data_IF_007668776685
#
_entry.id   IF_007668776685
#
_cell.length_a   1.000
_cell.length_b   1.000
_cell.length_c   1.000
_cell.angle_alpha   90.00
_cell.angle_beta   90.00
_cell.angle_gamma   90.00
#
_symmetry.space_group_name_H-M   'P 1'
#
loop_
_entity.id
_entity.type
_entity.pdbx_description
1 polymer ?
#
# COMPACT_ATOMS: atom_id res chain seq x y z
N UNK A 1 9.84 -8.60 -21.42
CA UNK A 1 9.97 -7.26 -20.87
C UNK A 1 8.63 -7.09 -20.17
N UNK A 2 9.09 -6.76 -18.60
CA UNK A 2 7.94 -6.30 -17.85
C UNK A 2 7.72 -4.91 -17.37
N UNK A 3 6.62 -4.65 -17.51
CA UNK A 3 6.58 -2.79 -17.03
C UNK A 3 5.45 -2.76 -15.56
N UNK A 4 5.80 -1.91 -14.71
CA UNK A 4 4.80 -1.88 -13.36
C UNK A 4 5.03 -0.69 -13.27
N UNK A 5 4.22 -0.22 -12.70
CA UNK A 5 3.95 1.35 -12.35
C UNK A 5 2.79 1.34 -10.99
N UNK A 6 3.68 1.07 -9.61
CA UNK A 6 3.21 1.06 -8.55
C UNK A 6 4.15 0.38 -7.51
N UNK A 7 4.15 0.75 -6.43
CA UNK A 7 4.91 0.38 -5.55
C UNK A 7 4.41 -1.33 -4.75
N UNK A 8 3.58 -1.47 -4.64
CA UNK A 8 2.89 -2.84 -4.68
C UNK A 8 3.69 -3.85 -5.31
N UNK A 9 3.34 -3.24 -6.51
CA UNK A 9 3.41 -4.66 -7.41
C UNK A 9 5.05 -4.55 -7.88
N UNK A 10 6.10 -3.40 -8.06
CA UNK A 10 7.09 -2.90 -8.07
C UNK A 10 8.29 -4.00 -7.22
N UNK A 11 7.57 -3.52 -5.59
CA UNK A 11 8.47 -4.85 -4.51
C UNK A 11 8.49 -6.18 -4.99
N UNK A 12 7.00 -6.40 -5.28
CA UNK A 12 6.76 -7.84 -5.29
C UNK A 12 7.48 -8.21 -6.80
N UNK A 13 7.51 -8.13 -7.58
CA UNK A 13 8.44 -7.96 -8.88
C UNK A 13 10.06 -8.33 -8.58
N UNK A 14 10.78 -7.54 -8.02
CA UNK A 14 11.83 -7.29 -7.21
C UNK A 14 11.89 -8.20 -5.92
N UNK A 15 10.78 -8.17 -5.38
CA UNK A 15 11.39 -9.50 -3.98
C UNK A 15 11.14 -10.50 -4.90
N UNK A 16 11.01 -11.10 -5.90
CA UNK A 16 11.17 -11.98 -6.76
C UNK A 16 12.11 -12.45 -7.90
N UNK A 17 13.54 -11.26 -7.77
CA UNK A 17 14.62 -10.92 -8.51
C UNK A 17 13.96 -10.98 -10.09
N UNK A 18 12.89 -10.34 -10.21
CA UNK A 18 12.65 -10.10 -11.57
C UNK A 18 12.82 -8.68 -12.49
N UNK A 19 13.64 -8.55 -13.17
CA UNK A 19 14.08 -7.24 -14.14
C UNK A 19 12.46 -7.02 -15.16
N UNK A 20 13.09 -5.56 -14.38
CA UNK A 20 11.40 -5.01 -15.48
C UNK A 20 12.13 -3.56 -15.60
N UNK A 21 11.16 -3.14 -16.36
CA UNK A 21 10.82 -1.55 -16.59
C UNK A 21 9.85 -1.00 -16.25
N UNK A 22 10.38 0.13 -15.41
CA UNK A 22 9.21 1.30 -14.87
C UNK A 22 8.39 2.52 -15.87
N UNK A 23 7.23 2.17 -16.01
CA UNK A 23 6.89 3.40 -16.71
C UNK A 23 6.06 4.26 -16.22
N UNK A 24 6.15 6.00 -15.83
CA UNK A 24 5.23 6.33 -14.98
C UNK A 24 4.58 6.85 -15.62
N UNK A 25 3.49 7.31 -14.71
CA UNK A 25 1.72 7.61 -15.74
C UNK A 25 1.76 9.00 -14.62
N UNK A 26 1.15 10.06 -15.79
CA UNK A 26 0.60 11.09 -14.88
C UNK A 26 -1.39 11.12 -14.89
N UNK A 27 -1.67 10.90 -13.73
CA UNK A 27 -3.09 10.54 -13.49
C UNK A 27 -3.82 12.04 -13.85
N UNK A 28 -3.26 13.19 -13.65
CA UNK A 28 -3.73 14.14 -14.42
C UNK A 28 -4.48 14.11 -15.74
N UNK A 29 -3.42 14.14 -16.41
CA UNK A 29 -3.39 13.33 -18.35
C UNK A 29 -2.82 12.28 -18.29
N UNK A 30 -3.85 11.09 -18.38
CA UNK A 30 -3.74 10.16 -18.43
C UNK A 30 -2.90 9.40 -19.96
N UNK A 31 -2.10 8.50 -20.03
CA UNK A 31 -1.63 8.08 -21.50
C UNK A 31 -2.32 7.57 -22.17
N UNK A 32 -2.41 7.65 -23.37
CA UNK A 32 -3.42 6.56 -24.66
C UNK A 32 -2.85 5.33 -24.16
N UNK A 33 -1.74 5.05 -23.51
CA UNK A 33 -0.83 3.34 -23.32
C UNK A 33 -1.75 3.18 -21.96
N UNK A 34 -2.15 3.86 -21.08
CA UNK A 34 -2.40 3.42 -20.09
C UNK A 34 -4.53 2.97 -20.21
N UNK A 35 -4.68 3.83 -21.09
CA UNK A 35 -6.20 3.61 -21.81
C UNK A 35 -6.83 2.36 -22.37
N UNK A 36 -5.32 2.23 -23.02
CA UNK A 36 -5.09 0.81 -23.81
C UNK A 36 -5.51 -0.68 -22.82
N UNK A 37 -4.77 -0.62 -22.32
CA UNK A 37 -4.07 -1.46 -21.32
C UNK A 37 -5.00 -1.91 -19.75
N UNK A 38 -5.80 -0.47 -19.91
CA UNK A 38 -7.08 -0.46 -18.36
C UNK A 38 -7.73 0.59 -18.83
N UNK A 39 -8.77 -0.33 -19.62
CA UNK A 39 -10.00 0.38 -20.49
C UNK A 39 -11.09 0.55 -19.39
N UNK A 40 -11.12 -0.66 -18.38
CA UNK A 40 -11.84 -0.69 -17.37
C UNK A 40 -12.05 -0.16 -15.89
N UNK A 41 -11.08 0.03 -15.76
CA UNK A 41 -10.72 1.19 -14.42
C UNK A 41 -9.49 2.57 -14.88
N UNK A 42 -9.35 2.42 -15.65
CA UNK A 42 -8.26 3.40 -15.85
C UNK A 42 -7.07 4.19 -15.13
N UNK A 43 -6.76 2.76 -14.47
CA UNK A 43 -5.95 3.29 -13.18
C UNK A 43 -4.67 2.36 -13.11
N UNK A 44 -3.56 3.12 -12.55
CA UNK A 44 -2.60 2.05 -12.36
C UNK A 44 -2.24 1.34 -10.76
N UNK A 45 -1.39 0.37 -10.55
CA UNK A 45 -0.95 -0.51 -11.38
C UNK A 45 -1.54 -0.81 -12.92
N UNK A 46 -0.54 -1.34 -13.70
CA UNK A 46 -0.50 -2.16 -15.04
C UNK A 46 0.57 -2.89 -15.35
N UNK A 47 0.76 -4.30 -14.65
CA UNK A 47 1.60 -5.21 -15.45
C UNK A 47 1.55 -5.11 -16.52
N UNK A 48 2.54 -5.56 -17.78
CA UNK A 48 2.30 -5.97 -19.04
C UNK A 48 4.06 -6.81 -19.20
N UNK A 49 3.21 -8.60 -19.33
CA UNK A 49 4.27 -9.34 -19.54
C UNK A 49 3.59 -9.61 -20.81
N UNK A 50 4.99 -9.65 -21.46
CA UNK A 50 4.81 -10.22 -23.35
C UNK A 50 3.73 -10.07 -24.09
N UNK A 51 3.49 -8.66 -23.65
CA UNK A 51 2.38 -7.67 -24.16
C UNK A 51 1.00 -8.23 -23.98
N UNK A 52 0.71 -8.92 -22.40
CA UNK A 52 -0.29 -8.87 -22.02
C UNK A 52 -0.55 -8.12 -20.55
N UNK A 53 -1.81 -7.21 -20.68
CA UNK A 53 -1.92 -6.60 -19.40
C UNK A 53 -2.50 -7.42 -17.98
N UNK A 54 -1.63 -6.85 -17.05
CA UNK A 54 -2.35 -7.52 -15.91
C UNK A 54 -2.89 -6.27 -14.54
N UNK A 55 -3.90 -5.97 -14.10
CA UNK A 55 -4.54 -5.21 -13.66
C UNK A 55 -4.67 -5.17 -12.34
N UNK A 56 -4.69 -4.05 -11.27
CA UNK A 56 -5.15 -4.43 -9.54
C UNK A 56 -4.07 -4.86 -8.89
N UNK A 57 -3.71 -4.27 -8.24
CA UNK A 57 -2.24 -4.19 -7.59
C UNK A 57 -1.96 -5.57 -6.84
N UNK A 58 -3.34 -6.28 -6.31
CA UNK A 58 -2.77 -7.60 -5.47
C UNK A 58 -3.10 -8.80 -6.52
N UNK A 59 -3.78 -8.39 -7.93
CA UNK A 59 -3.62 -9.42 -8.84
C UNK A 59 -2.50 -9.92 -9.79
N UNK A 60 -0.94 -8.64 -9.61
CA UNK A 60 -0.61 -8.41 -9.96
C UNK A 60 0.72 -9.13 -8.85
N UNK A 61 0.24 -8.55 -7.94
CA UNK A 61 1.37 -9.46 -6.90
C UNK A 61 1.41 -10.98 -6.78
N UNK A 62 0.00 -11.05 -6.98
CA UNK A 62 -0.46 -13.00 -6.98
C UNK A 62 0.19 -13.62 -8.43
N UNK A 63 0.03 -12.79 -9.30
CA UNK A 63 0.70 -13.32 -10.78
C UNK A 63 1.98 -12.93 -10.78
N UNK A 64 2.67 -12.60 -9.79
CA UNK A 64 3.99 -12.72 -10.11
C UNK A 64 4.74 -13.70 -9.23
N UNK A 65 4.24 -13.70 -7.78
CA UNK A 65 4.29 -14.97 -7.09
C UNK A 65 4.19 -16.42 -7.63
N UNK A 66 2.91 -16.30 -8.62
CA UNK A 66 3.09 -17.46 -8.96
C UNK A 66 3.61 -17.93 -10.49
N UNK A 67 4.24 -17.00 -11.09
CA UNK A 67 4.91 -17.01 -12.51
C UNK A 67 6.57 -17.48 -12.24
N UNK A 68 6.58 -16.48 -11.16
CA UNK A 68 8.45 -16.30 -10.65
C UNK A 68 8.45 -17.44 -9.29
N UNK A 69 8.83 -18.25 -9.42
CA UNK A 69 8.89 -19.30 -7.45
C UNK A 69 9.70 -19.22 -7.33
N UNK A 70 10.64 -18.45 -7.06
CA UNK A 70 12.09 -18.51 -6.57
C UNK A 70 12.19 -17.83 -4.82
N UNK A 71 11.14 -17.12 -4.55
CA UNK A 71 10.73 -16.49 -3.49
C UNK A 71 9.37 -16.15 -3.21
N UNK A 72 8.89 -17.62 -2.73
CA UNK A 72 7.10 -17.86 -2.75
C UNK A 72 6.77 -16.80 -1.41
N UNK A 73 6.05 -15.50 -1.98
CA UNK A 73 5.52 -14.73 -1.40
C UNK A 73 3.68 -15.73 -0.48
N UNK A 74 3.23 -16.02 -1.20
CA UNK A 74 1.77 -16.69 -0.61
C UNK A 74 2.10 -18.08 0.31
N UNK A 75 1.71 -18.63 1.11
CA UNK A 75 1.99 -19.36 2.02
C UNK A 75 1.33 -20.98 1.19
N UNK A 76 2.30 -22.05 1.27
CA UNK A 76 1.78 -23.23 0.47
C UNK A 76 0.27 -23.96 0.79
N UNK A 77 -0.13 -23.57 2.15
CA UNK A 77 -1.10 -24.04 2.82
C UNK A 77 -2.40 -23.25 2.60
N UNK A 78 -3.55 -23.84 1.77
CA UNK A 78 -4.05 -23.76 1.01
C UNK A 78 -5.48 -22.73 2.29
N UNK A 79 -5.53 -23.36 3.52
CA UNK A 79 -5.71 -22.18 4.86
C UNK A 79 -5.34 -21.15 4.85
N UNK A 80 -3.52 -21.09 5.21
CA UNK A 80 -2.63 -19.38 5.85
C UNK A 80 -2.82 -19.01 3.65
N UNK A 81 -3.26 -19.22 3.16
CA UNK A 81 -3.22 -18.81 1.84
C UNK A 81 -4.27 -17.80 1.50
N UNK A 82 -5.43 -18.49 1.92
CA UNK A 82 -6.47 -17.94 2.18
C UNK A 82 -6.22 -16.75 2.92
N UNK A 83 -5.92 -17.19 4.46
CA UNK A 83 -5.62 -15.63 5.22
C UNK A 83 -4.90 -14.86 4.83
N UNK A 84 -3.79 -15.03 4.04
CA UNK A 84 -3.23 -14.19 3.80
C UNK A 84 -4.27 -13.12 2.55
N UNK A 85 -4.25 -13.87 1.83
CA UNK A 85 -5.53 -13.05 0.41
C UNK A 85 -6.39 -12.05 2.05
N UNK A 86 -7.11 -12.72 2.65
CA UNK A 86 -7.69 -11.96 3.50
C UNK A 86 -7.66 -11.15 3.81
N UNK A 87 -6.38 -10.79 4.64
CA UNK A 87 -5.55 -9.99 5.35
C UNK A 87 -4.86 -8.62 4.24
N UNK A 88 -4.65 -9.11 3.01
CA UNK A 88 -4.39 -8.47 1.66
C UNK A 88 -5.57 -7.34 1.50
N UNK A 89 -6.45 -7.83 1.23
CA UNK A 89 -7.79 -7.21 0.96
C UNK A 89 -8.38 -6.80 2.08
N UNK A 90 -8.19 -6.76 3.38
CA UNK A 90 -8.70 -5.86 4.05
C UNK A 90 -7.79 -4.84 4.45
N UNK A 91 -6.23 -4.73 4.14
CA UNK A 91 -5.43 -3.68 3.94
C UNK A 91 -6.20 -2.44 2.88
N UNK A 92 -6.26 -3.28 1.59
CA UNK A 92 -7.32 -2.85 0.33
C UNK A 92 -8.60 -1.94 0.88
N UNK A 93 -9.53 -2.42 1.42
CA UNK A 93 -10.79 -2.13 1.60
C UNK A 93 -10.86 -1.52 3.17
N UNK A 94 -10.05 -1.73 4.17
CA UNK A 94 -10.58 -1.33 5.36
C UNK A 94 -9.19 -0.38 5.77
N UNK A 95 -8.30 -0.63 6.05
CA UNK A 95 -7.06 0.40 6.43
C UNK A 95 -6.66 1.35 5.35
N UNK A 96 -6.99 1.30 4.15
CA UNK A 96 -6.80 2.10 3.05
C UNK A 96 -8.22 3.69 3.84
N UNK A 97 -9.03 3.03 3.51
CA UNK A 97 -10.53 3.84 3.60
C UNK A 97 -10.32 4.63 4.59
N UNK A 98 -10.26 3.63 5.73
CA UNK A 98 -9.98 4.62 7.19
C UNK A 98 -8.66 5.57 7.44
N UNK A 99 -7.65 4.81 7.27
CA UNK A 99 -6.65 5.59 7.63
C UNK A 99 -6.46 6.40 6.41
N UNK A 100 -6.40 6.38 5.27
CA UNK A 100 -5.85 7.06 4.16
C UNK A 100 -6.66 8.01 3.76
N UNK A 101 -8.26 7.86 3.73
CA UNK A 101 -9.05 8.31 3.44
C UNK A 101 -9.91 9.43 4.49
N UNK A 102 -9.65 8.33 5.48
CA UNK A 102 -10.96 8.87 6.83
C UNK A 102 -9.96 9.99 7.62
N UNK A 103 -9.21 9.74 7.93
CA UNK A 103 -8.11 10.58 8.86
C UNK A 103 -7.60 11.56 8.35
N UNK A 104 -6.73 10.73 6.91
CA UNK A 104 -5.54 11.97 6.16
C UNK A 104 -6.63 13.63 5.43
N UNK A 105 -7.77 12.79 4.93
CA UNK A 105 -8.80 14.35 4.11
C UNK A 105 -9.87 14.65 4.39
N UNK A 106 -9.97 14.43 6.42
CA UNK A 106 -10.97 15.03 6.92
C UNK A 106 -9.96 15.95 8.23
N UNK A 107 -10.99 16.69 8.57
CA UNK A 107 -10.34 17.67 9.82
C UNK A 107 -11.62 17.55 10.53
N UNK A 108 -11.43 18.41 11.72
CA UNK A 108 -12.06 18.70 13.13
C UNK A 108 -13.56 17.49 13.49
N UNK A 109 -14.31 17.94 13.52
CA UNK A 109 -15.14 16.78 14.18
C UNK A 109 -15.66 15.11 13.22
N UNK A 110 -15.57 15.38 12.00
CA UNK A 110 -15.66 14.13 11.19
C UNK A 110 -13.89 13.73 10.97
N UNK A 111 -13.20 14.27 11.38
CA UNK A 111 -11.80 13.00 11.46
C UNK A 111 -11.90 12.46 12.61
N UNK A 112 -12.06 13.38 13.77
CA UNK A 112 -12.34 13.08 15.28
C UNK A 112 -13.13 11.93 15.72
N UNK A 113 -14.30 11.46 14.45
CA UNK A 113 -15.06 10.25 14.82
C UNK A 113 -14.92 9.41 13.85
N UNK A 114 -13.97 9.36 13.06
CA UNK A 114 -12.37 8.14 12.16
C UNK A 114 -11.74 7.42 13.11
N UNK A 115 -11.03 8.14 13.98
CA UNK A 115 -10.04 7.87 14.61
C UNK A 115 -10.28 6.62 15.36
N UNK A 116 -11.88 6.55 16.33
CA UNK A 116 -11.67 5.32 16.97
C UNK A 116 -11.82 3.86 15.73
N UNK A 117 -12.56 4.62 14.89
CA UNK A 117 -12.78 3.52 13.86
C UNK A 117 -11.10 2.67 13.04
N UNK A 118 -10.20 3.53 12.96
CA UNK A 118 -8.98 3.36 12.61
C UNK A 118 -8.36 2.82 13.90
N UNK A 119 -8.58 3.09 14.94
CA UNK A 119 -7.61 2.56 16.35
C UNK A 119 -8.11 1.09 15.52
N UNK A 120 -9.53 0.32 16.04
CA UNK A 120 -10.42 -0.19 15.86
C UNK A 120 -9.63 -1.65 14.81
N UNK A 121 -9.17 -0.92 13.52
CA UNK A 121 -8.92 -1.63 12.11
C UNK A 121 -7.03 -2.27 12.62
N UNK A 122 -6.68 -0.82 13.22
CA UNK A 122 -5.12 -1.17 13.23
C UNK A 122 -5.10 -1.53 14.63
N UNK A 123 -6.05 -2.33 15.42
CA UNK A 123 -6.00 -3.51 16.82
C UNK A 123 -5.97 -5.26 16.23
N UNK A 124 -7.14 -4.99 14.75
CA UNK A 124 -6.83 -6.28 13.80
C UNK A 124 -5.52 -6.74 13.31
N UNK A 125 -4.99 -5.68 12.95
CA UNK A 125 -3.34 -5.92 12.71
C UNK A 125 -2.58 -6.19 13.29
N UNK A 126 -2.69 -5.65 14.61
CA UNK A 126 -1.40 -5.38 16.30
C UNK A 126 -1.78 -7.41 16.48
N UNK A 127 -3.53 -7.50 16.56
CA UNK A 127 -3.46 -8.74 16.95
C UNK A 127 -3.04 -10.16 16.04
N UNK A 128 -3.18 -10.10 14.50
CA UNK A 128 -2.49 -10.72 13.90
C UNK A 128 -1.14 -11.16 13.74
N UNK A 129 -0.09 -10.42 14.34
CA UNK A 129 1.26 -9.75 14.41
C UNK A 129 1.65 -11.27 15.35
N UNK A 130 0.77 -11.43 16.50
CA UNK A 130 1.07 -11.85 17.49
C UNK A 130 1.85 -12.95 17.04
N UNK A 131 3.05 -13.09 17.92
CA UNK A 131 3.82 -14.37 17.71
C UNK A 131 4.60 -14.82 16.42
N UNK A 132 4.41 -13.32 15.17
CA UNK A 132 5.15 -13.47 14.57
C UNK A 132 6.30 -12.27 13.96
N UNK A 133 7.23 -12.23 13.00
CA UNK A 133 7.90 -11.42 12.73
C UNK A 133 7.98 -10.22 11.90
N UNK A 134 7.16 -10.81 11.19
CA UNK A 134 6.31 -10.38 9.46
C UNK A 134 4.61 -10.81 9.88
N UNK A 135 3.58 -10.52 8.43
CA UNK A 135 2.49 -11.25 8.40
C UNK A 135 2.72 -12.20 8.00
N UNK A 136 3.67 -12.68 7.03
CA UNK A 136 4.48 -13.77 6.42
C UNK A 136 4.93 -14.69 7.14
N UNK A 137 5.11 -14.41 9.15
CA UNK A 137 5.84 -15.30 9.77
C UNK A 137 7.48 -14.99 9.89
N UNK A 138 8.54 -15.72 9.59
CA UNK A 138 10.17 -14.59 9.49
C UNK A 138 10.26 -13.69 8.79
N UNK A 139 9.88 -14.20 7.76
CA UNK A 139 10.34 -13.36 6.45
C UNK A 139 9.37 -12.80 5.52
N UNK A 140 9.28 -11.87 5.01
CA UNK A 140 8.42 -10.90 4.05
C UNK A 140 7.49 -11.52 3.69
N UNK A 141 6.65 -11.56 3.72
CA UNK A 141 5.40 -12.09 2.57
C UNK A 141 4.34 -11.44 1.92
N UNK A 142 3.11 -11.79 1.31
CA UNK A 142 2.27 -11.52 0.44
C UNK A 142 1.60 -10.54 1.42
N UNK A 143 1.30 -10.66 2.30
CA UNK A 143 0.27 -9.36 3.38
C UNK A 143 1.55 -8.30 3.77
N UNK A 144 2.37 -8.55 4.22
CA UNK A 144 4.04 -7.48 4.01
C UNK A 144 3.66 -6.37 3.15
N UNK A 145 3.90 -7.15 1.43
CA UNK A 145 3.94 -6.41 0.26
C UNK A 145 2.66 -5.46 0.66
N UNK A 146 1.89 -6.32 0.42
CA UNK A 146 -0.11 -5.50 0.79
C UNK A 146 0.15 -4.52 1.25
N UNK A 147 0.23 -4.51 2.29
CA UNK A 147 0.60 -3.36 3.81
C UNK A 147 1.39 -2.73 3.56
N UNK A 148 2.86 -2.89 2.99
CA UNK A 148 3.51 -2.39 2.85
C UNK A 148 3.78 -0.66 2.97
N UNK A 149 2.73 -0.35 2.17
CA UNK A 149 2.67 1.64 2.05
C UNK A 149 2.19 1.46 3.44
N UNK A 150 1.53 1.19 4.25
CA UNK A 150 1.14 1.71 5.87
C UNK A 150 2.56 1.56 7.12
N UNK A 151 3.39 1.07 6.79
CA UNK A 151 4.35 0.86 7.27
C UNK A 151 5.59 2.23 6.48
N UNK A 152 5.14 2.68 5.14
CA UNK A 152 6.45 3.91 5.15
C UNK A 152 4.65 5.19 4.99
N UNK A 153 3.61 5.37 4.97
CA UNK A 153 2.81 6.50 5.03
C UNK A 153 2.31 7.16 6.04
N UNK A 154 2.14 5.46 7.32
CA UNK A 154 1.41 6.41 8.44
C UNK A 154 2.38 7.16 9.15
N UNK A 155 3.51 7.18 9.36
CA UNK A 155 3.95 7.88 10.19
C UNK A 155 4.24 9.84 8.96
N UNK A 156 4.00 9.37 7.86
CA UNK A 156 3.88 10.97 7.13
C UNK A 156 2.74 11.51 7.48
N UNK A 157 1.78 10.96 7.23
CA UNK A 157 0.54 11.00 7.39
C UNK A 157 0.35 11.68 8.74
N UNK A 158 0.81 11.10 9.86
CA UNK A 158 0.76 11.30 11.42
C UNK A 158 1.19 13.58 11.69
N UNK A 159 2.88 13.11 10.82
CA UNK A 159 3.18 14.77 10.60
C UNK A 159 2.23 15.33 10.02
N UNK A 160 1.63 15.15 8.77
CA UNK A 160 1.02 15.73 7.69
C UNK A 160 -0.20 16.75 8.60
N UNK A 161 -1.10 15.46 9.47
CA UNK A 161 -2.30 16.01 10.13
C UNK A 161 -1.59 16.65 11.90
N UNK A 162 -0.66 16.23 11.98
CA UNK A 162 -0.23 16.69 13.51
C UNK A 162 -1.09 15.86 14.73
N UNK A 163 -1.40 14.94 14.04
CA UNK A 163 -1.86 13.49 15.27
C UNK A 163 -1.20 12.42 15.50
N UNK A 164 -0.83 11.94 16.62
CA UNK A 164 -0.08 10.56 16.56
C UNK A 164 -1.59 9.43 16.56
N UNK A 165 -1.39 8.47 15.60
CA UNK A 165 -2.14 7.76 15.53
C UNK A 165 -1.46 6.10 16.38
N UNK A 166 -0.44 6.10 16.51
CA UNK A 166 0.09 4.87 17.14
C UNK A 166 1.38 4.85 17.73
N UNK A 167 0.68 4.21 18.92
CA UNK A 167 2.08 4.31 19.92
C UNK A 167 2.76 3.08 20.35
N UNK A 168 4.07 2.88 21.33
CA UNK A 168 4.04 1.73 22.16
C UNK A 168 3.40 0.74 22.65
N UNK A 169 2.67 1.34 23.41
CA UNK A 169 1.67 1.17 24.48
C UNK A 169 0.77 0.09 24.02
N UNK A 170 -0.02 0.69 22.68
CA UNK A 170 -1.54 0.04 22.22
C UNK A 170 -0.82 -0.40 20.80
N UNK A 171 0.33 -0.49 20.44
CA UNK A 171 0.40 -1.37 19.25
C UNK A 171 2.17 -1.74 19.08
N UNK A 172 2.53 -1.87 19.97
CA UNK A 172 3.96 -2.62 20.11
C UNK A 172 4.69 -3.41 19.03
N UNK A 173 3.87 -4.33 18.00
CA UNK A 173 3.98 -5.35 17.50
C UNK A 173 3.89 -4.96 16.25
N UNK A 174 3.07 -4.07 15.69
CA UNK A 174 3.08 -2.98 14.58
C UNK A 174 3.63 -1.79 14.29
N UNK A 175 4.69 -1.12 15.58
CA UNK A 175 5.53 -0.55 15.53
C UNK A 175 6.91 -1.20 14.90
N UNK A 176 6.85 -2.30 15.42
CA UNK A 176 8.32 -3.64 15.32
C UNK A 176 8.05 -4.12 14.08
N UNK A 177 6.94 -4.49 13.28
CA UNK A 177 6.97 -4.32 12.02
C UNK A 177 7.22 -3.22 10.78
N UNK A 178 6.43 -2.09 11.58
CA UNK A 178 7.09 -1.18 10.72
C UNK A 178 8.34 -0.72 10.37
N UNK A 179 9.10 -1.16 11.71
CA UNK A 179 10.50 -0.80 11.55
C UNK A 179 11.62 -2.13 11.02
N UNK A 180 11.43 -3.00 11.36
CA UNK A 180 11.50 -4.25 10.31
C UNK A 180 11.93 -4.33 8.95
N UNK A 181 10.25 -4.05 8.51
CA UNK A 181 10.06 -4.35 7.38
C UNK A 181 10.88 -2.91 6.82
N UNK A 182 10.24 -1.48 7.23
CA UNK A 182 10.78 -0.49 6.26
C UNK A 182 12.76 -0.53 6.37
N UNK A 183 13.22 -0.68 6.89
CA UNK A 183 14.68 -1.50 7.05
C UNK A 183 14.82 -2.55 6.30
N UNK A 184 14.33 -3.41 6.12
CA UNK A 184 14.79 -4.38 4.82
C UNK A 184 15.36 -3.86 3.62
N UNK A 185 16.74 -4.35 3.19
CA UNK A 185 17.28 -3.88 2.53
C UNK A 185 16.42 -3.67 0.90
N UNK A 186 15.70 -4.67 0.54
CA UNK A 186 14.79 -4.17 -0.75
C UNK A 186 13.66 -3.60 -0.52
N UNK A 187 13.50 -3.16 0.58
CA UNK A 187 12.45 -2.30 0.85
C UNK A 187 12.71 -0.84 1.18
N UNK A 188 14.08 -0.96 1.77
CA UNK A 188 14.61 0.70 2.03
C UNK A 188 15.21 1.56 0.92
N UNK A 189 16.07 0.64 -0.21
CA UNK A 189 16.09 1.21 -1.33
C UNK A 189 15.32 1.51 -2.67
N UNK A 190 14.06 0.92 -2.11
CA UNK A 190 12.71 1.75 -3.26
C UNK A 190 11.65 2.69 -2.55
N UNK A 191 12.23 2.98 -1.36
CA UNK A 191 11.01 4.44 -0.72
C UNK A 191 10.87 5.70 -1.24
N UNK A 192 10.04 6.52 -1.59
CA UNK A 192 10.46 7.57 -2.22
C UNK A 192 10.94 8.26 -1.22
N UNK A 193 11.56 9.71 -1.75
CA UNK A 193 12.24 10.50 -0.64
C UNK A 193 10.78 11.25 0.48
N UNK A 194 11.39 10.93 1.59
CA UNK A 194 10.21 11.27 2.72
C UNK A 194 9.86 12.63 2.50
N UNK A 195 10.80 13.86 2.70
CA UNK A 195 10.34 14.91 2.46
C UNK A 195 9.30 15.47 1.31
N UNK A 196 9.56 15.12 0.05
CA UNK A 196 8.83 14.94 -1.25
C UNK A 196 7.56 14.53 -0.98
N UNK A 197 7.05 13.34 -0.22
CA UNK A 197 6.01 12.76 -0.07
C UNK A 197 5.21 13.46 0.90
N UNK A 198 5.71 14.64 2.16
CA UNK A 198 5.17 15.29 3.21
C UNK A 198 4.72 16.37 2.31
N UNK A 199 5.59 16.99 1.66
CA UNK A 199 4.97 17.85 0.64
C UNK A 199 3.44 17.70 -0.34
N UNK A 200 3.89 16.70 -0.72
CA UNK A 200 2.46 15.73 -1.76
C UNK A 200 1.75 16.07 -0.87
N UNK A 201 1.63 15.42 0.00
CA UNK A 201 0.10 14.63 1.04
C UNK A 201 -0.46 16.05 1.72
N UNK A 202 0.26 16.79 2.48
CA UNK A 202 0.29 18.25 2.86
C UNK A 202 -0.60 18.90 1.67
N UNK A 203 -0.04 19.15 0.57
CA UNK A 203 -0.95 20.01 -0.73
C UNK A 203 -1.75 19.43 -1.25
N UNK A 204 -2.17 17.90 -1.31
CA UNK A 204 -3.18 16.90 -1.41
C UNK A 204 -4.07 16.82 -0.27
N UNK A 205 -3.97 17.31 0.85
CA UNK A 205 -4.65 17.46 2.27
C UNK A 205 -5.59 19.09 2.00
N UNK A 206 -4.84 19.98 1.53
CA UNK A 206 -5.24 21.15 1.66
C UNK A 206 -5.88 21.66 0.42
N UNK A 207 -5.63 20.50 -0.71
CA UNK A 207 -6.70 20.96 -1.84
C UNK A 207 -7.97 20.01 -1.87
N UNK A 208 -7.71 18.79 -1.31
CA UNK A 208 -8.90 17.93 -1.27
C UNK A 208 -10.12 19.27 -0.14
N UNK A 209 -9.41 19.62 1.09
CA UNK A 209 -10.60 20.69 2.02
C UNK A 209 -10.78 21.60 1.53
N UNK A 210 -10.59 22.29 0.95
CA UNK A 210 -10.95 23.38 0.06
C UNK A 210 -11.72 23.04 -0.70
N UNK A 211 -12.21 21.94 -1.22
CA UNK A 211 -12.90 21.53 -2.22
C UNK A 211 -13.96 21.13 -2.06
N UNK A 212 -13.94 20.91 -0.04
CA UNK A 212 -15.12 19.88 0.36
C UNK A 212 -15.44 18.34 -0.21
N UNK A 213 -14.16 18.06 -0.77
CA UNK A 213 -14.93 16.51 -1.46
C UNK A 213 -15.10 15.58 -0.46
N UNK A 214 -16.10 14.87 -1.15
CA UNK A 214 -16.88 14.04 -0.50
C UNK A 214 -15.80 13.19 -0.93
N UNK A 215 -16.07 11.37 0.13
CA UNK A 215 -15.40 10.02 -0.63
C UNK A 215 -15.88 9.60 -2.27
N UNK A 216 -14.66 9.23 -2.76
CA UNK A 216 -14.57 8.97 -3.90
C UNK A 216 -14.05 9.55 -4.72
N UNK A 217 -13.49 11.09 -4.60
CA UNK A 217 -12.25 11.71 -5.83
C UNK A 217 -10.79 11.64 -5.56
N UNK A 218 -10.65 11.17 -4.08
CA UNK A 218 -9.16 10.90 -3.89
C UNK A 218 -8.07 9.71 -4.92
N UNK A 219 -7.94 10.09 -5.65
CA UNK A 219 -7.11 9.08 -6.67
C UNK A 219 -5.85 9.26 -6.11
N UNK A 220 -5.43 9.31 -5.18
CA UNK A 220 -3.72 9.73 -4.93
C UNK A 220 -2.70 8.85 -4.61
N UNK A 221 -3.00 7.79 -3.76
CA UNK A 221 -2.23 6.83 -3.32
C UNK A 221 -1.37 5.77 -4.11
N UNK A 222 -1.41 5.91 -5.50
CA UNK A 222 -0.56 4.86 -5.86
C UNK A 222 0.18 5.05 -7.24
N UNK A 223 0.98 6.19 -7.46
CA UNK A 223 2.20 6.51 -7.83
C UNK A 223 2.66 7.76 -7.77
N UNK A 224 4.19 7.16 -7.41
CA UNK A 224 5.23 8.19 -6.88
C UNK A 224 6.48 7.78 -8.19
N UNK A 225 6.92 8.67 -8.17
CA UNK A 225 8.23 9.32 -8.79
C UNK A 225 8.96 9.29 -7.25
#
# INVERSE_FOLDING_TARGET
MVKSISFKSDMGTKAEGVEFDTVYEDLSNKSPLLLQYNPVHKKVPVLLHNGKPICESLVILEYVDETWKQFPLLPQDPHERAKARFWAKFGDDKVSQSIAYGILFKQGKEQEEEIPRAMEILQHLEEELKGKKFFGGEKIGFVDLALGWLAYYLGIFEEVIGLKLIDQEKFPLLLQWIQEFSTAPIIQENWPPRDKLIAKFAASREAALARGLKQGMVQVFVCHK
#
